data_IF_760140125824
#
_entry.id   IF_760140125824
#
_cell.length_a   1.000
_cell.length_b   1.000
_cell.length_c   1.000
_cell.angle_alpha   90.00
_cell.angle_beta   90.00
_cell.angle_gamma   90.00
#
_symmetry.space_group_name_H-M   'P 1'
#
loop_
_entity.id
_entity.type
_entity.pdbx_description
1 polymer ?
#
# COMPACT_ATOMS: atom_id res chain seq x y z
N UNK A 1 -12.85 -29.97 4.70
CA UNK A 1 -14.15 -29.20 3.65
C UNK A 1 -12.62 -27.73 3.27
N UNK A 2 -13.24 -27.32 1.81
CA UNK A 2 -12.61 -26.64 1.02
C UNK A 2 -13.16 -25.09 1.23
N UNK A 3 -12.20 -24.12 1.79
CA UNK A 3 -12.45 -22.71 1.73
C UNK A 3 -12.32 -22.00 0.94
N UNK A 4 -12.97 -20.60 0.26
CA UNK A 4 -12.40 -19.93 -0.69
C UNK A 4 -11.54 -18.92 0.20
N UNK A 5 -10.01 -18.79 -0.17
CA UNK A 5 -9.24 -17.16 0.52
C UNK A 5 -8.89 -16.27 -0.53
N UNK A 6 -9.58 -15.44 0.26
CA UNK A 6 -9.51 -14.05 -0.24
C UNK A 6 -8.16 -13.39 -0.14
N UNK A 7 -6.99 -13.31 -0.57
CA UNK A 7 -5.43 -12.51 -0.24
C UNK A 7 -5.59 -11.41 -0.54
N UNK A 8 -4.80 -10.44 0.79
CA UNK A 8 -5.40 -9.15 0.74
C UNK A 8 -3.48 -8.60 0.95
N UNK A 9 -3.13 -7.60 0.42
CA UNK A 9 -2.01 -6.84 0.98
C UNK A 9 -2.19 -6.20 2.42
N UNK A 10 -1.57 -6.30 3.34
CA UNK A 10 -1.68 -5.73 4.43
C UNK A 10 -1.83 -4.64 5.11
N UNK A 11 -1.08 -3.59 4.18
CA UNK A 11 -0.80 -2.33 4.28
C UNK A 11 -1.62 -1.35 3.10
N UNK A 12 -1.75 -1.63 2.14
CA UNK A 12 -2.40 -0.81 0.90
C UNK A 12 -4.05 -1.41 0.67
N UNK A 13 -4.09 -2.87 1.40
CA UNK A 13 -5.75 -2.83 1.75
C UNK A 13 -5.97 -3.91 -0.20
N UNK A 14 -4.55 -4.10 -1.21
CA UNK A 14 -5.08 -4.17 -2.55
C UNK A 14 -5.46 -6.23 -2.25
N UNK A 15 -6.60 -6.21 -2.56
CA UNK A 15 -6.81 -7.61 -3.28
C UNK A 15 -5.84 -8.04 -4.27
N UNK A 16 -5.08 -9.00 -3.51
CA UNK A 16 -4.27 -9.58 -4.40
C UNK A 16 -4.27 -10.69 -5.72
N UNK A 17 -5.21 -11.98 -5.16
CA UNK A 17 -5.35 -13.15 -5.54
C UNK A 17 -6.91 -13.78 -4.71
N UNK A 18 -7.56 -14.52 -4.81
CA UNK A 18 -8.66 -15.41 -4.57
C UNK A 18 -8.18 -17.16 -5.30
N UNK A 19 -7.79 -17.93 -3.80
CA UNK A 19 -7.52 -19.18 -4.21
C UNK A 19 -8.20 -20.07 -3.17
N UNK A 20 -8.01 -21.22 -3.03
CA UNK A 20 -8.54 -22.58 -2.12
C UNK A 20 -7.54 -23.12 -1.06
N UNK A 21 -7.74 -22.90 0.05
CA UNK A 21 -7.14 -23.63 1.30
C UNK A 21 -8.31 -25.27 1.84
N UNK A 22 -7.69 -25.98 2.13
CA UNK A 22 -8.18 -27.08 3.08
C UNK A 22 -7.43 -27.03 4.38
N UNK A 23 -7.98 -27.91 5.57
CA UNK A 23 -7.56 -28.02 6.66
C UNK A 23 -5.47 -27.84 6.71
N UNK A 24 -5.38 -28.97 5.81
CA UNK A 24 -3.56 -28.98 5.79
C UNK A 24 -2.78 -27.62 5.26
N UNK A 25 -3.73 -27.19 4.38
CA UNK A 25 -2.92 -26.07 3.86
C UNK A 25 -3.09 -24.37 4.57
N UNK A 26 -4.07 -24.88 5.48
CA UNK A 26 -4.21 -23.68 6.63
C UNK A 26 -2.96 -24.20 7.54
N UNK A 27 -3.21 -25.29 7.90
CA UNK A 27 -2.58 -25.73 9.10
C UNK A 27 -0.69 -25.66 8.73
N UNK A 28 -0.47 -25.90 7.27
CA UNK A 28 0.87 -25.15 6.46
C UNK A 28 0.89 -24.05 6.68
N UNK A 29 0.06 -23.29 6.32
CA UNK A 29 0.47 -21.60 6.35
C UNK A 29 0.78 -20.94 7.85
N UNK A 30 -0.17 -21.94 8.97
CA UNK A 30 0.17 -21.17 9.94
C UNK A 30 1.83 -21.35 10.76
N UNK A 31 1.78 -22.81 10.30
CA UNK A 31 3.11 -23.17 10.56
C UNK A 31 4.35 -22.56 10.26
N UNK A 32 3.98 -22.17 9.05
CA UNK A 32 5.39 -21.90 7.98
C UNK A 32 5.27 -20.24 7.78
N UNK A 33 4.20 -19.71 8.64
CA UNK A 33 4.04 -18.11 8.29
C UNK A 33 3.93 -17.61 7.02
N UNK A 34 3.79 -18.83 5.44
CA UNK A 34 3.38 -18.30 4.43
C UNK A 34 2.76 -19.04 3.58
N UNK A 35 1.95 -18.40 2.70
CA UNK A 35 0.47 -18.73 2.36
C UNK A 35 0.65 -20.11 1.43
N UNK A 36 -0.05 -20.85 2.15
CA UNK A 36 -0.37 -21.97 1.03
C UNK A 36 -1.85 -22.60 0.80
N UNK A 37 -1.79 -23.18 -0.41
CA UNK A 37 -3.18 -23.24 -1.09
C UNK A 37 -3.52 -24.78 -1.64
N UNK A 38 -4.94 -24.91 -1.65
CA UNK A 38 -5.21 -26.52 -2.73
C UNK A 38 -5.28 -26.05 -3.94
N UNK A 39 -4.83 -26.37 -4.77
CA UNK A 39 -5.15 -26.77 -6.25
C UNK A 39 -6.53 -27.61 -6.35
N UNK A 40 -7.33 -26.95 -7.05
CA UNK A 40 -8.46 -27.84 -7.58
C UNK A 40 -7.98 -28.82 -8.55
N UNK A 41 -7.65 -28.16 -9.33
CA UNK A 41 -7.57 -29.09 -11.07
C UNK A 41 -6.35 -30.28 -10.63
N UNK A 42 -5.18 -29.32 -9.65
CA UNK A 42 -3.88 -30.73 -9.43
C UNK A 42 -4.23 -31.55 -8.55
N UNK A 43 -5.26 -31.38 -7.12
CA UNK A 43 -5.58 -31.93 -6.64
C UNK A 43 -4.35 -31.90 -5.20
N UNK A 44 -3.96 -30.83 -5.44
CA UNK A 44 -2.46 -30.89 -4.45
C UNK A 44 -2.47 -29.68 -3.76
N UNK A 45 -1.63 -29.46 -2.67
CA UNK A 45 -0.97 -28.47 -1.87
C UNK A 45 -0.20 -27.79 -2.29
N UNK A 46 0.03 -26.15 -2.62
CA UNK A 46 0.68 -25.83 -2.92
C UNK A 46 1.34 -24.43 -2.36
N UNK A 47 2.90 -23.82 -2.16
CA UNK A 47 3.28 -22.72 -1.48
C UNK A 47 2.96 -21.39 -2.70
N UNK A 48 2.31 -20.55 -1.88
CA UNK A 48 2.17 -19.24 -3.41
C UNK A 48 3.95 -18.87 -3.38
N UNK A 49 4.45 -19.36 -4.54
CA UNK A 49 5.67 -18.39 -5.05
C UNK A 49 6.79 -19.50 -4.51
N UNK A 50 6.35 -20.86 -4.79
CA UNK A 50 7.36 -21.75 -5.01
C UNK A 50 8.65 -21.77 -5.79
N UNK A 51 7.86 -21.85 -6.96
CA UNK A 51 8.51 -22.22 -8.46
C UNK A 51 9.10 -20.45 -8.78
N UNK A 52 8.32 -18.88 -8.99
CA UNK A 52 8.65 -17.57 -8.95
C UNK A 52 9.18 -17.04 -8.13
N UNK A 53 9.22 -17.62 -6.67
CA UNK A 53 10.19 -16.47 -5.62
C UNK A 53 9.32 -15.40 -5.24
N UNK A 54 7.54 -15.04 -5.54
CA UNK A 54 6.63 -14.45 -5.28
C UNK A 54 6.34 -14.86 -4.06
N UNK A 55 6.89 -15.18 -2.96
CA UNK A 55 5.75 -15.62 -1.86
C UNK A 55 5.31 -14.45 -1.24
N UNK A 56 4.45 -15.29 -0.50
CA UNK A 56 3.76 -14.18 0.34
C UNK A 56 3.81 -14.61 1.79
N UNK A 57 4.13 -13.80 2.69
CA UNK A 57 4.42 -13.76 4.17
C UNK A 57 2.92 -13.53 4.89
N UNK A 58 2.34 -14.10 5.67
CA UNK A 58 1.25 -14.11 5.88
C UNK A 58 1.15 -13.31 7.37
N UNK A 59 0.71 -12.17 7.94
CA UNK A 59 0.63 -11.19 8.78
C UNK A 59 -0.75 -11.79 9.83
N UNK A 60 -1.35 -12.18 8.96
CA UNK A 60 -2.96 -12.19 9.38
C UNK A 60 -3.78 -13.49 8.70
N UNK A 61 -4.53 -14.37 9.43
CA UNK A 61 -5.65 -15.15 9.07
C UNK A 61 -6.85 -14.73 9.57
N UNK A 62 -7.94 -14.49 8.69
CA UNK A 62 -9.20 -13.79 9.65
C UNK A 62 -10.02 -14.58 8.71
N UNK A 63 -11.04 -14.89 9.95
CA UNK A 63 -12.62 -16.10 8.97
C UNK A 63 -13.41 -14.91 8.71
N UNK A 64 -14.55 -15.48 8.15
CA UNK A 64 -16.10 -14.48 7.73
C UNK A 64 -16.92 -14.69 8.96
N UNK A 65 -17.86 -14.22 9.07
CA UNK A 65 -18.76 -14.14 10.33
C UNK A 65 -19.66 -15.55 10.03
N UNK A 66 -19.61 -16.28 8.87
CA UNK A 66 -19.88 -17.73 9.15
C UNK A 66 -19.18 -18.96 8.81
N UNK A 67 -17.65 -18.39 8.99
CA UNK A 67 -16.66 -18.97 8.91
C UNK A 67 -16.23 -20.30 7.70
N UNK A 68 -17.22 -19.76 6.63
CA UNK A 68 -16.71 -20.50 5.08
C UNK A 68 -15.95 -20.09 4.09
N UNK A 69 -15.30 -18.92 4.35
CA UNK A 69 -14.28 -18.33 3.80
C UNK A 69 -12.92 -17.44 4.21
N UNK A 70 -12.12 -17.57 4.24
CA UNK A 70 -10.83 -16.83 4.78
C UNK A 70 -10.48 -15.86 4.12
N UNK A 71 -9.46 -14.78 4.90
CA UNK A 71 -9.14 -13.55 4.58
C UNK A 71 -7.55 -13.86 5.23
N UNK A 72 -6.78 -13.50 4.57
CA UNK A 72 -5.42 -13.70 4.61
C UNK A 72 -4.68 -12.25 3.95
N UNK A 73 -4.03 -11.65 5.11
CA UNK A 73 -3.66 -10.56 4.95
C UNK A 73 -2.05 -10.76 5.25
N UNK A 74 -1.51 -9.97 4.22
CA UNK A 74 -0.25 -11.13 3.76
C UNK A 74 0.96 -9.09 3.57
N UNK A 75 2.05 -9.73 3.69
CA UNK A 75 3.06 -8.38 3.67
C UNK A 75 3.55 -9.16 2.12
N UNK A 76 3.32 -8.27 1.04
CA UNK A 76 3.90 -8.37 -0.39
C UNK A 76 4.24 -7.01 -1.03
N UNK A 77 5.60 -7.15 -0.86
CA UNK A 77 6.42 -5.78 -2.06
C UNK A 77 5.80 -6.16 -3.33
N UNK A 78 6.10 -4.64 -3.48
CA UNK A 78 5.03 -3.63 -4.90
C UNK A 78 6.07 -4.43 -5.79
N UNK A 79 7.47 -4.96 -6.14
CA UNK A 79 8.05 -4.95 -7.36
C UNK A 79 7.74 -6.21 -7.33
N UNK A 80 6.98 -7.09 -6.38
CA UNK A 80 6.25 -8.49 -6.66
C UNK A 80 5.12 -8.73 -7.36
N UNK A 81 4.91 -9.76 -8.20
CA UNK A 81 3.77 -10.25 -8.90
C UNK A 81 2.69 -11.16 -8.35
N UNK A 82 1.58 -11.23 -8.08
CA UNK A 82 0.93 -12.44 -7.37
C UNK A 82 0.22 -12.89 -8.88
N UNK A 83 0.10 -12.95 -10.01
CA UNK A 83 -0.43 -13.50 -11.04
C UNK A 83 0.52 -13.98 -11.73
N UNK A 84 0.32 -15.33 -12.30
CA UNK A 84 1.20 -15.70 -13.23
C UNK A 84 0.95 -15.06 -14.73
N UNK A 85 0.15 -14.24 -15.08
CA UNK A 85 0.56 -13.48 -16.52
C UNK A 85 1.57 -12.21 -16.14
N UNK A 86 2.05 -12.34 -14.84
CA UNK A 86 3.42 -11.40 -14.51
C UNK A 86 2.65 -9.92 -13.66
N UNK A 87 1.10 -9.55 -13.68
CA UNK A 87 0.73 -8.42 -12.93
C UNK A 87 0.45 -8.64 -11.48
N UNK A 88 0.80 -7.55 -10.90
CA UNK A 88 0.49 -7.50 -9.28
C UNK A 88 -0.59 -8.27 -8.48
N UNK A 89 -1.69 -8.05 -9.03
CA UNK A 89 -3.21 -8.40 -8.66
C UNK A 89 -3.79 -9.39 -10.09
N UNK A 90 -4.59 -10.63 -9.46
CA UNK A 90 -5.10 -11.40 -10.57
C UNK A 90 -6.34 -10.38 -10.87
N UNK A 91 -6.75 -9.35 -10.17
CA UNK A 91 -8.00 -8.54 -10.48
C UNK A 91 -7.80 -7.57 -11.01
N UNK A 92 -7.35 -7.97 -12.53
CA UNK A 92 -7.45 -6.27 -13.53
C UNK A 92 -8.36 -6.47 -14.85
N UNK A 93 -9.21 -7.39 -14.95
CA UNK A 93 -10.14 -7.28 -15.87
C UNK A 93 -11.57 -6.20 -15.45
N UNK A 94 -11.94 -5.36 -15.97
CA UNK A 94 -13.11 -4.92 -15.65
C UNK A 94 -13.88 -5.29 -16.37
N UNK A 95 -15.33 -6.25 -15.33
CA UNK A 95 -16.53 -6.97 -16.20
C UNK A 95 -17.18 -5.54 -16.54
N UNK A 96 -17.42 -4.68 -15.70
CA UNK A 96 -18.65 -3.52 -15.71
C UNK A 96 -17.79 -2.49 -14.87
N UNK A 97 -18.71 -1.15 -15.41
CA UNK A 97 -17.86 0.08 -14.24
C UNK A 97 -16.75 1.08 -15.43
N UNK A 98 -16.48 1.77 -14.68
CA UNK A 98 -15.32 2.61 -14.98
C UNK A 98 -14.00 1.97 -14.09
N UNK A 99 -12.90 1.92 -14.70
CA UNK A 99 -11.44 1.66 -13.62
C UNK A 99 -11.63 2.59 -12.05
N UNK A 100 -11.92 1.84 -11.11
CA UNK A 100 -11.89 2.85 -9.60
C UNK A 100 -10.64 3.51 -9.59
N UNK A 101 -10.79 4.52 -8.99
CA UNK A 101 -9.47 5.49 -8.48
C UNK A 101 -8.76 4.93 -7.36
N UNK A 102 -7.35 4.78 -7.70
CA UNK A 102 -6.18 4.10 -6.65
C UNK A 102 -6.65 4.57 -5.09
N UNK A 103 -7.41 5.54 -4.93
CA UNK A 103 -7.44 6.26 -3.57
C UNK A 103 -6.61 6.89 -3.19
N UNK A 104 -6.49 6.46 -1.82
CA UNK A 104 -4.80 6.40 -1.03
C UNK A 104 -3.86 5.51 -1.06
N UNK A 105 -4.05 4.57 -1.90
CA UNK A 105 -2.71 3.93 -2.26
C UNK A 105 -1.98 4.24 -3.55
N UNK A 106 -2.51 5.57 -4.21
CA UNK A 106 -2.08 7.02 -5.18
C UNK A 106 -1.11 7.21 -4.54
N UNK A 107 -1.07 7.74 -2.75
CA UNK A 107 0.39 8.59 -2.26
C UNK A 107 1.50 7.40 -2.02
N UNK A 108 1.19 6.16 -1.95
CA UNK A 108 2.72 4.94 -1.61
C UNK A 108 2.88 4.88 -3.04
N UNK A 109 2.43 4.82 -4.40
CA UNK A 109 3.08 4.30 -5.43
C UNK A 109 3.58 5.77 -5.97
N UNK A 110 2.97 7.02 -5.50
CA UNK A 110 3.83 8.02 -5.91
C UNK A 110 5.12 8.33 -4.62
N UNK A 111 5.21 7.53 -3.75
CA UNK A 111 6.03 7.77 -2.68
C UNK A 111 7.37 7.29 -3.37
N UNK A 112 6.94 6.12 -3.81
CA UNK A 112 8.24 4.61 -4.51
C UNK A 112 8.57 5.75 -6.11
N UNK A 113 7.77 6.06 -6.73
CA UNK A 113 8.04 7.21 -7.63
C UNK A 113 9.13 8.30 -7.45
N UNK A 114 8.90 8.92 -6.51
CA UNK A 114 9.95 10.08 -5.75
C UNK A 114 10.96 9.38 -5.62
N UNK A 115 10.73 8.17 -4.24
CA UNK A 115 11.88 7.26 -4.06
C UNK A 115 13.35 6.75 -5.13
N UNK A 116 12.27 6.61 -6.15
CA UNK A 116 13.29 5.45 -7.18
C UNK A 116 14.07 6.66 -8.23
N UNK A 117 13.20 8.26 -8.08
CA UNK A 117 13.94 9.30 -8.20
C UNK A 117 15.24 9.63 -7.64
N UNK A 118 14.96 9.59 -6.70
CA UNK A 118 16.39 9.77 -5.41
C UNK A 118 17.72 8.41 -5.85
N UNK A 119 16.86 7.61 -5.69
CA UNK A 119 18.16 6.36 -6.23
C UNK A 119 18.46 6.49 -7.93
N UNK A 120 18.03 6.65 -8.79
CA UNK A 120 18.16 6.58 -10.10
C UNK A 120 17.13 8.29 -10.52
N UNK A 121 18.33 9.20 -10.80
CA UNK A 121 18.13 10.44 -11.29
C UNK A 121 18.21 9.95 -12.91
N UNK A 122 17.06 10.84 -13.23
CA UNK A 122 16.69 11.23 -14.50
C UNK A 122 16.85 12.51 -15.02
N UNK A 123 17.50 12.96 -16.26
CA UNK A 123 17.47 14.22 -16.91
C UNK A 123 16.33 14.85 -16.97
N UNK A 124 15.50 16.40 -16.86
CA UNK A 124 14.88 17.20 -17.34
C UNK A 124 13.66 17.15 -15.56
N UNK A 125 13.75 15.68 -14.83
CA UNK A 125 13.15 15.53 -13.79
C UNK A 125 13.02 16.92 -12.68
N UNK A 126 12.31 17.25 -12.27
CA UNK A 126 11.69 17.84 -11.32
C UNK A 126 12.44 17.77 -9.84
N UNK A 127 11.80 16.56 -9.19
CA UNK A 127 12.21 15.34 -8.41
C UNK A 127 13.93 15.18 -8.44
N UNK A 128 13.87 14.97 -9.18
CA UNK A 128 15.51 14.98 -9.33
C UNK A 128 16.41 15.90 -8.85
N UNK A 129 15.61 17.28 -9.64
CA UNK A 129 16.69 18.77 -9.46
C UNK A 129 16.30 18.90 -7.87
N UNK A 130 14.79 18.26 -7.13
CA UNK A 130 15.27 18.86 -5.61
C UNK A 130 16.21 18.20 -4.89
N UNK A 131 16.77 16.51 -4.94
CA UNK A 131 17.45 15.45 -4.63
C UNK A 131 18.95 16.28 -4.75
N UNK A 132 19.31 16.70 -6.20
CA UNK A 132 20.48 17.39 -6.44
C UNK A 132 20.79 18.82 -5.87
N UNK A 133 19.74 19.58 -5.58
CA UNK A 133 19.53 21.09 -4.64
C UNK A 133 19.93 20.64 -3.31
N UNK A 134 19.64 19.50 -2.55
CA UNK A 134 19.69 19.19 -1.24
C UNK A 134 18.45 19.56 -0.02
N UNK A 135 18.83 19.14 0.85
CA UNK A 135 17.76 18.66 1.79
C UNK A 135 17.27 20.30 1.97
N UNK A 136 18.08 21.34 2.34
CA UNK A 136 18.14 22.85 2.50
C UNK A 136 16.62 23.51 1.57
N UNK A 137 16.94 23.40 0.33
CA UNK A 137 15.83 23.40 -0.77
C UNK A 137 15.17 22.72 -0.66
N UNK A 138 14.79 21.29 -0.55
CA UNK A 138 13.73 20.94 0.16
C UNK A 138 12.45 21.10 1.08
N UNK A 139 13.37 21.36 2.15
CA UNK A 139 12.54 22.00 3.21
C UNK A 139 11.98 23.42 3.04
N UNK A 140 12.91 24.12 2.34
CA UNK A 140 12.43 25.81 2.22
C UNK A 140 11.31 25.33 0.81
N UNK A 141 11.18 24.35 -0.09
CA UNK A 141 9.82 24.13 -0.75
C UNK A 141 8.81 23.66 0.21
N UNK A 142 8.97 22.75 0.96
CA UNK A 142 7.95 22.26 1.79
C UNK A 142 7.34 23.46 2.69
N UNK A 143 8.22 24.42 3.45
CA UNK A 143 7.84 25.56 3.64
C UNK A 143 6.53 26.69 2.95
N UNK A 144 7.07 26.45 1.46
CA UNK A 144 6.52 27.64 0.71
C UNK A 144 5.34 26.92 0.71
N UNK A 145 4.91 25.67 0.60
CA UNK A 145 3.68 24.98 0.11
C UNK A 145 2.53 24.93 1.16
N UNK A 146 3.24 25.33 2.23
CA UNK A 146 2.83 24.97 3.55
C UNK A 146 1.99 26.52 3.89
N UNK A 147 2.56 27.64 3.65
CA UNK A 147 2.64 28.96 3.95
C UNK A 147 1.24 28.93 2.44
N UNK A 148 1.56 28.41 1.15
CA UNK A 148 0.45 28.58 0.36
C UNK A 148 -0.88 28.23 0.39
N UNK A 149 -1.43 27.19 1.12
CA UNK A 149 -2.47 25.92 1.99
C UNK A 149 -2.79 26.90 3.03
N UNK A 150 -2.57 27.85 3.41
CA UNK A 150 -2.77 28.81 4.58
C UNK A 150 -3.61 30.05 3.89
N UNK A 151 -2.95 30.30 3.04
CA UNK A 151 -3.78 31.41 2.20
C UNK A 151 -4.72 31.18 1.17
N UNK A 152 -4.09 29.44 0.78
CA UNK A 152 -5.77 29.33 -0.19
C UNK A 152 -6.81 28.87 0.84
N UNK A 153 -6.57 28.34 1.76
CA UNK A 153 -7.44 28.33 2.71
C UNK A 153 -8.24 29.21 3.60
N UNK A 154 -7.73 30.46 3.70
CA UNK A 154 -8.42 31.81 3.82
C UNK A 154 -9.03 32.52 3.18
N UNK A 155 -8.23 32.67 1.85
CA UNK A 155 -9.11 33.73 0.71
C UNK A 155 -9.25 33.48 -0.56
N UNK A 156 -8.95 31.84 -0.83
CA UNK A 156 -9.58 31.52 -2.26
C UNK A 156 -10.51 30.80 -2.40
N UNK A 157 -10.33 30.08 -3.64
CA UNK A 157 -11.68 28.67 -4.43
C UNK A 157 -11.06 27.26 -3.76
N UNK A 158 -12.13 26.62 -3.79
CA UNK A 158 -11.83 25.40 -3.07
C UNK A 158 -10.86 24.48 -3.89
N UNK A 159 -10.73 24.84 -5.42
CA UNK A 159 -9.86 24.13 -6.34
C UNK A 159 -8.63 24.78 -6.30
N UNK A 160 -8.29 26.13 -5.91
CA UNK A 160 -7.31 26.26 -5.34
C UNK A 160 -6.39 25.77 -4.25
N UNK A 161 -7.31 25.26 -3.66
CA UNK A 161 -6.95 25.09 -1.67
C UNK A 161 -6.67 23.37 -2.34
N UNK A 162 -6.93 22.65 -3.46
CA UNK A 162 -6.49 21.60 -3.79
C UNK A 162 -5.65 21.51 -4.21
N UNK A 163 -5.34 22.25 -4.95
CA UNK A 163 -4.24 22.32 -5.73
C UNK A 163 -2.95 22.66 -4.91
N UNK A 164 -2.64 23.51 -3.99
CA UNK A 164 -1.50 23.75 -2.55
C UNK A 164 -2.25 22.23 -1.81
N UNK A 165 -2.70 22.17 -1.39
CA UNK A 165 -2.76 20.29 -0.59
C UNK A 165 -2.16 18.95 -1.50
N UNK A 166 -2.72 19.32 -2.69
CA UNK A 166 -1.43 18.57 -3.92
C UNK A 166 -0.12 18.76 -3.70
N UNK A 167 -0.23 20.18 -4.19
CA UNK A 167 1.57 20.18 -3.88
C UNK A 167 2.78 19.95 -2.66
N UNK A 168 1.77 20.65 -1.59
CA UNK A 168 2.18 20.29 0.01
C UNK A 168 2.43 18.71 0.43
N UNK A 169 1.47 17.62 -0.12
CA UNK A 169 1.53 16.09 -0.22
C UNK A 169 2.62 15.81 -0.91
N UNK A 170 2.87 16.50 -2.20
CA UNK A 170 4.19 16.07 -2.41
C UNK A 170 5.51 16.24 -2.59
N UNK A 171 5.56 17.49 -1.83
CA UNK A 171 6.69 17.84 -1.04
C UNK A 171 7.21 17.37 0.18
N UNK A 172 5.95 17.06 0.91
CA UNK A 172 6.18 16.20 1.75
C UNK A 172 6.14 14.53 1.37
N UNK A 173 6.00 14.17 0.34
CA UNK A 173 6.70 13.05 0.18
C UNK A 173 8.36 13.11 -0.47
N UNK A 174 8.43 13.97 -1.01
CA UNK A 174 10.04 14.35 -1.26
C UNK A 174 10.60 14.12 -0.36
N UNK A 175 10.52 15.62 1.05
CA UNK A 175 11.05 15.32 2.47
C UNK A 175 11.05 13.71 3.31
N UNK A 176 10.16 13.19 3.12
CA UNK A 176 9.99 11.86 3.63
C UNK A 176 11.16 10.95 2.98
N UNK A 177 11.35 10.58 1.60
CA UNK A 177 12.20 9.89 0.83
C UNK A 177 13.81 10.70 0.75
N UNK A 178 14.05 11.97 1.70
CA UNK A 178 14.88 12.60 1.39
C UNK A 178 15.68 11.74 3.14
N UNK A 179 14.66 11.84 3.86
CA UNK A 179 15.07 11.52 5.54
C UNK A 179 14.42 9.79 5.71
N UNK A 180 14.59 9.11 4.59
CA UNK A 180 14.48 7.57 4.68
C UNK A 180 12.88 7.35 5.46
N UNK A 181 12.29 7.99 5.50
CA UNK A 181 10.80 7.51 5.96
C UNK A 181 10.07 7.91 5.73
N UNK A 182 9.59 6.10 5.69
CA UNK A 182 8.05 5.25 5.22
C UNK A 182 6.80 5.89 5.78
N UNK A 183 5.69 5.48 4.55
CA UNK A 183 4.20 5.83 5.33
C UNK A 183 4.54 5.03 6.04
N UNK A 184 4.71 3.81 6.74
CA UNK A 184 4.59 2.72 7.49
C UNK A 184 4.54 3.22 8.80
N UNK A 185 6.19 4.14 8.83
CA UNK A 185 6.61 5.00 10.45
C UNK A 185 5.10 5.33 10.51
N UNK A 186 4.88 6.62 9.72
CA UNK A 186 4.15 7.63 10.08
C UNK A 186 2.60 7.45 10.27
N UNK A 187 2.19 6.29 9.49
CA UNK A 187 0.90 5.68 10.08
C UNK A 187 1.27 5.01 11.43
N UNK A 188 1.52 4.04 11.60
CA UNK A 188 2.42 3.55 12.95
C UNK A 188 2.16 4.27 13.94
N UNK A 189 2.64 5.85 13.92
CA UNK A 189 2.91 6.58 14.95
C UNK A 189 1.78 7.64 15.11
N UNK A 190 0.35 7.56 14.36
CA UNK A 190 -0.72 8.17 14.21
C UNK A 190 -1.56 7.27 14.66
N UNK A 191 -1.30 5.87 14.83
CA UNK A 191 -1.98 4.54 15.28
C UNK A 191 -2.21 5.02 16.67
N UNK A 192 -0.63 4.60 17.23
CA UNK A 192 -0.42 4.79 18.86
C UNK A 192 -1.16 5.47 19.30
N UNK A 193 -1.06 6.95 18.52
CA UNK A 193 -1.51 8.57 18.95
C UNK A 193 -3.28 8.43 19.31
N UNK A 194 -3.57 7.63 18.62
CA UNK A 194 -5.20 7.36 18.35
C UNK A 194 -5.27 6.65 19.22
N UNK A 195 -4.84 5.26 19.46
CA UNK A 195 -4.99 4.67 20.64
C UNK A 195 -5.00 4.93 22.23
N UNK A 196 -3.99 6.21 22.52
CA UNK A 196 -3.45 6.61 23.69
C UNK A 196 -4.60 7.83 23.99
N UNK A 197 -5.88 8.28 22.88
CA UNK A 197 -6.84 9.15 23.47
C UNK A 197 -8.06 8.19 24.25
N UNK A 198 -7.97 8.58 25.27
CA UNK A 198 -9.13 8.12 26.21
C UNK A 198 -10.50 8.48 25.54
N UNK A 199 -11.66 7.11 25.45
CA UNK A 199 -12.73 7.86 24.76
C UNK A 199 -13.70 8.92 25.94
N UNK A 200 -12.83 10.29 25.94
CA UNK A 200 -14.01 11.07 27.07
C UNK A 200 -15.36 11.74 26.35
N UNK A 201 -16.25 11.00 26.62
CA UNK A 201 -17.52 11.61 26.60
C UNK A 201 -18.21 12.13 24.95
N UNK A 202 -18.86 11.00 25.06
CA UNK A 202 -20.60 11.55 24.77
C UNK A 202 -21.48 11.45 25.81
N UNK A 203 -21.46 12.08 26.62
CA UNK A 203 -22.79 12.87 27.20
C UNK A 203 -23.91 13.26 26.35
#
# INVERSE_FOLDING_TARGET
VLRPVVVQEAFTKEVLMLAYADEEALRLTKETGFAHFYSRSRQKIWKKGEESGNTMRVLQIVEDCDRDALLYLVEFSEDKVACHTGRRSCFFNVVHGENAKDGLRFLQRLHKIVEDRKNNPAEGSYTTSLFKAGLDEILKKFGEESIEVIMAAKHQTKKRLINEISDLIYHLIVLMCAEDVSWEDVIGELEKRSKKRPENGRS
#
